data_IF_726565326525
#
_entry.id   IF_726565326525
#
_cell.length_a   1.000
_cell.length_b   1.000
_cell.length_c   1.000
_cell.angle_alpha   90.00
_cell.angle_beta   90.00
_cell.angle_gamma   90.00
#
_symmetry.space_group_name_H-M   'P 1'
#
loop_
_entity.id
_entity.type
_entity.pdbx_description
1 polymer ?
#
# COMPACT_ATOMS: atom_id res chain seq x y z
N UNK A 1 -6.25 13.46 -16.16
CA UNK A 1 -4.79 13.02 -16.87
C UNK A 1 -4.60 11.90 -15.26
N UNK A 2 -4.14 11.47 -15.64
CA UNK A 2 -4.17 9.81 -14.40
C UNK A 2 -2.46 9.93 -14.10
N UNK A 3 -2.15 11.10 -12.77
CA UNK A 3 -0.93 11.37 -12.38
C UNK A 3 -0.54 9.82 -12.28
N UNK A 4 0.64 8.92 -12.97
CA UNK A 4 1.35 7.99 -12.89
C UNK A 4 2.24 8.08 -11.48
N UNK A 5 1.88 7.87 -10.47
CA UNK A 5 2.86 7.74 -9.18
C UNK A 5 3.81 7.09 -9.20
N UNK A 6 5.37 7.69 -9.06
CA UNK A 6 6.47 7.02 -8.94
C UNK A 6 6.27 5.78 -7.65
N UNK A 7 7.10 4.76 -7.83
CA UNK A 7 7.36 3.79 -6.41
C UNK A 7 7.32 4.23 -5.58
N UNK A 8 8.15 5.17 -5.27
CA UNK A 8 8.84 5.92 -4.27
C UNK A 8 7.73 6.80 -3.56
N UNK A 9 6.44 6.97 -4.28
CA UNK A 9 5.54 7.78 -3.82
C UNK A 9 4.62 6.90 -3.40
N UNK A 10 4.21 5.97 -4.06
CA UNK A 10 3.18 4.81 -3.52
C UNK A 10 3.83 4.51 -1.82
N UNK A 11 5.10 3.89 -1.97
CA UNK A 11 5.87 3.58 -0.86
C UNK A 11 5.28 4.30 0.48
N UNK A 12 6.26 6.01 0.03
CA UNK A 12 6.04 6.76 0.82
C UNK A 12 4.42 7.21 1.17
N UNK A 13 3.55 7.08 0.68
CA UNK A 13 2.14 6.94 0.97
C UNK A 13 1.56 6.07 2.18
N UNK A 14 1.66 4.75 1.23
CA UNK A 14 1.77 3.55 2.14
C UNK A 14 1.70 3.39 3.46
N UNK A 15 3.33 3.97 3.91
CA UNK A 15 4.36 3.74 5.43
C UNK A 15 3.56 5.10 5.90
N UNK A 16 3.59 6.21 5.30
CA UNK A 16 3.00 7.56 6.07
C UNK A 16 1.22 7.09 6.28
N UNK A 17 0.52 6.14 5.49
CA UNK A 17 -0.55 5.71 6.07
C UNK A 17 -0.60 4.52 7.59
N UNK A 18 0.48 4.11 7.66
CA UNK A 18 0.55 3.31 8.38
C UNK A 18 0.91 3.41 9.97
N UNK A 19 1.86 4.62 9.58
CA UNK A 19 2.32 5.40 11.00
C UNK A 19 1.35 6.49 11.57
N UNK A 20 0.13 6.61 10.95
CA UNK A 20 -1.00 7.48 11.29
C UNK A 20 -2.59 6.18 11.88
N UNK A 21 -2.05 4.96 11.35
CA UNK A 21 -2.79 3.67 11.57
C UNK A 21 -2.52 3.19 12.85
N UNK A 22 -3.68 2.93 13.57
CA UNK A 22 -3.75 2.34 14.71
C UNK A 22 -3.46 0.91 15.04
N UNK A 23 -4.07 0.60 14.00
CA UNK A 23 -3.86 -1.27 13.71
C UNK A 23 -3.77 -1.31 12.02
N UNK A 24 -3.27 -2.66 11.53
CA UNK A 24 -3.34 -2.90 10.53
C UNK A 24 -4.57 -3.08 9.47
N UNK A 25 -5.63 -3.27 10.00
CA UNK A 25 -7.43 -2.75 9.26
C UNK A 25 -7.62 -1.99 9.59
N UNK A 26 -7.43 -0.79 10.57
CA UNK A 26 -7.20 1.04 9.66
C UNK A 26 -6.26 1.09 9.06
N UNK A 27 -5.12 0.86 8.84
CA UNK A 27 -4.20 0.83 7.29
C UNK A 27 -4.42 0.67 6.28
N UNK A 28 -5.20 -0.56 5.74
CA UNK A 28 -5.96 -1.61 4.97
C UNK A 28 -7.26 -0.58 4.45
N UNK A 29 -7.69 0.28 5.38
CA UNK A 29 -9.23 0.59 4.98
C UNK A 29 -8.91 1.76 4.63
N UNK A 30 -7.86 2.36 4.87
CA UNK A 30 -7.11 3.83 4.62
C UNK A 30 -6.67 4.06 3.00
N UNK A 31 -5.94 3.32 2.94
CA UNK A 31 -5.41 2.68 1.31
C UNK A 31 -6.79 2.57 0.72
N UNK A 32 -7.85 1.46 1.14
CA UNK A 32 -9.05 1.45 0.38
C UNK A 32 -9.38 2.80 -0.17
N UNK A 33 -9.31 3.65 0.45
CA UNK A 33 -10.18 5.16 0.19
C UNK A 33 -9.23 5.76 -0.84
N UNK A 34 -7.87 5.49 -1.15
CA UNK A 34 -6.93 5.50 -1.76
C UNK A 34 -7.25 5.09 -3.30
N UNK A 35 -7.57 3.82 -3.50
CA UNK A 35 -7.91 2.93 -4.26
C UNK A 35 -6.53 2.05 -4.28
N UNK A 36 -6.37 1.49 -3.07
CA UNK A 36 -4.81 0.57 -3.59
C UNK A 36 -5.42 -0.77 -1.98
N UNK A 37 -4.89 -1.37 -2.16
CA UNK A 37 -4.85 -2.72 -1.31
C UNK A 37 -3.46 -2.94 -1.09
N UNK A 38 -3.74 -3.94 0.03
CA UNK A 38 -2.01 -4.25 0.79
C UNK A 38 -2.41 -6.38 0.41
N UNK A 39 -1.67 -6.79 -0.44
CA UNK A 39 -1.46 -8.12 -0.48
C UNK A 39 -0.34 -8.95 0.78
N UNK A 40 -0.47 -9.76 1.33
CA UNK A 40 0.55 -10.16 2.00
C UNK A 40 1.07 -11.54 0.92
N UNK A 41 2.46 -11.37 0.42
CA UNK A 41 2.90 -12.47 -0.33
C UNK A 41 4.30 -13.02 0.70
N UNK A 42 5.23 -13.97 0.27
CA UNK A 42 5.76 -15.15 0.27
C UNK A 42 7.13 -14.27 0.96
N UNK A 43 7.31 -13.16 -0.31
CA UNK A 43 8.20 -12.14 0.19
C UNK A 43 7.62 -11.18 0.90
N UNK A 44 7.05 -10.85 1.91
CA UNK A 44 6.45 -9.82 2.76
C UNK A 44 5.13 -9.08 1.85
N UNK A 45 4.86 -7.57 1.42
CA UNK A 45 3.91 -7.28 1.51
C UNK A 45 3.83 -6.43 0.54
N UNK A 46 3.15 -6.42 -0.48
CA UNK A 46 2.72 -5.69 -2.04
C UNK A 46 1.71 -4.89 -1.54
N UNK A 47 1.90 -3.45 -2.27
CA UNK A 47 0.46 -2.89 -2.51
C UNK A 47 0.44 -3.32 -3.56
N UNK A 48 -1.15 -3.12 -3.93
CA UNK A 48 -1.64 -3.25 -5.33
C UNK A 48 -2.80 -2.00 -5.39
N UNK A 49 -2.93 -2.14 -6.33
CA UNK A 49 -4.24 -0.90 -6.74
C UNK A 49 -5.17 -2.14 -7.28
N UNK A 50 -6.68 -1.32 -6.76
CA UNK A 50 -7.87 -1.89 -6.72
C UNK A 50 -8.53 -2.01 -7.66
N UNK A 51 -8.50 -1.04 -8.55
CA UNK A 51 -9.16 -0.99 -9.93
C UNK A 51 -8.44 -1.67 -11.15
N UNK A 52 -7.97 -1.61 -11.00
CA UNK A 52 -7.30 -2.73 -12.41
C UNK A 52 -6.18 -4.44 -11.39
N UNK A 53 -6.21 -4.48 -10.31
CA UNK A 53 -5.81 -5.85 -9.48
C UNK A 53 -4.70 -6.17 -9.92
N UNK A 54 -3.54 -5.01 -9.90
CA UNK A 54 -2.38 -4.60 -10.68
C UNK A 54 -1.52 -4.49 -9.23
N UNK A 55 -0.08 -5.21 -9.59
CA UNK A 55 0.37 -4.96 -8.03
C UNK A 55 1.56 -3.87 -8.97
N UNK A 56 1.65 -3.02 -7.62
CA UNK A 56 2.45 -2.00 -8.17
C UNK A 56 3.88 -1.96 -7.27
N UNK A 57 3.94 -2.01 -5.87
CA UNK A 57 5.25 -2.05 -5.40
C UNK A 57 5.35 -2.56 -3.95
N UNK A 58 6.62 -3.68 -3.59
CA UNK A 58 6.45 -3.93 -2.55
C UNK A 58 6.30 -2.92 -1.46
N UNK A 59 6.07 -3.11 -0.28
CA UNK A 59 5.88 -2.07 0.81
C UNK A 59 7.17 -2.81 2.00
N UNK A 60 7.91 -1.47 2.19
CA UNK A 60 8.62 -2.31 3.58
C UNK A 60 7.96 -2.63 4.73
N UNK A 61 7.94 -3.70 4.82
CA UNK A 61 7.76 -4.37 6.05
C UNK A 61 8.15 -5.25 6.60
N UNK A 62 8.62 -4.44 7.97
CA UNK A 62 9.36 -5.24 9.10
C UNK A 62 9.88 -6.54 9.04
N UNK A 63 10.82 -7.14 8.78
CA UNK A 63 10.98 -8.45 9.10
C UNK A 63 10.94 -8.32 10.95
N UNK A 64 9.86 -9.63 11.09
CA UNK A 64 9.63 -9.89 12.03
C UNK A 64 10.52 -10.63 13.08
#
# INVERSE_FOLDING_TARGET
>A
MQMTKTHNELQNLAMRERAMAVSEREWKHRLRGYGYAIKDTSEGRVLTSIRNNTELCPLPGLLA
#
